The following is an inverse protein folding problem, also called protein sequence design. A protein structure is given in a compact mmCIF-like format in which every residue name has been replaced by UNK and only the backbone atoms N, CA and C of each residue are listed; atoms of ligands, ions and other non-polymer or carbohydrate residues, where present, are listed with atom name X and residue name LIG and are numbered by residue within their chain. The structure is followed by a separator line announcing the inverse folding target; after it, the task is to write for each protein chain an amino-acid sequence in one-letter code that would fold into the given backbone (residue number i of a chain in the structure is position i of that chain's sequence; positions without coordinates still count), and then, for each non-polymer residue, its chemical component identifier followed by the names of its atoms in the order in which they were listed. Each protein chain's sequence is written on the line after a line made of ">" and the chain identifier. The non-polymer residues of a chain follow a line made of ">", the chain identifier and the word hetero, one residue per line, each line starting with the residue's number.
data_IF_480224878904
#
_entry.id   IF_480224878904
#
_cell.length_a   1.000
_cell.length_b   1.000
_cell.length_c   1.000
_cell.angle_alpha   90.00
_cell.angle_beta   90.00
_cell.angle_gamma   90.00
#
_symmetry.space_group_name_H-M   'P 1'
#
loop_
_entity.id
_entity.type
_entity.pdbx_description
1 polymer ?
#
# COMPACT_ATOMS: atom_id res chain seq x y z
N UNK A 1 8.72 -0.68 -26.33
CA UNK A 1 9.22 -1.65 -24.98
C UNK A 1 10.29 -1.40 -24.06
N UNK A 2 11.52 -0.90 -24.67
CA UNK A 2 12.91 -0.99 -24.22
C UNK A 2 12.79 0.47 -22.56
N UNK A 3 11.48 1.29 -23.59
CA UNK A 3 11.45 2.46 -22.69
C UNK A 3 10.89 2.35 -21.61
N UNK A 4 9.61 1.49 -21.66
CA UNK A 4 8.91 1.17 -20.36
C UNK A 4 9.76 0.01 -19.45
N UNK A 5 10.74 -0.72 -20.04
CA UNK A 5 10.99 -1.68 -18.89
C UNK A 5 12.21 -1.25 -18.28
N UNK A 6 12.75 0.49 -18.74
CA UNK A 6 13.63 1.13 -18.28
C UNK A 6 12.95 1.97 -17.12
N UNK A 7 11.92 2.38 -17.24
CA UNK A 7 11.01 2.99 -16.29
C UNK A 7 11.07 2.44 -15.06
N UNK A 8 10.24 1.00 -15.22
CA UNK A 8 10.25 0.00 -14.69
C UNK A 8 11.20 -0.37 -13.64
N UNK A 9 12.21 -0.51 -14.18
CA UNK A 9 13.73 -0.96 -13.61
C UNK A 9 13.64 0.25 -12.64
N UNK A 10 13.85 1.25 -12.91
CA UNK A 10 14.32 2.62 -12.21
C UNK A 10 13.56 3.00 -10.98
N UNK A 11 12.21 2.59 -11.43
CA UNK A 11 11.11 2.63 -10.49
C UNK A 11 10.93 1.74 -8.94
N UNK A 12 11.56 0.44 -9.72
CA UNK A 12 11.71 -0.64 -8.77
C UNK A 12 13.25 -0.91 -7.89
N UNK A 13 14.58 -0.03 -8.30
CA UNK A 13 15.53 -0.19 -7.88
C UNK A 13 15.67 0.37 -6.61
N UNK A 14 15.42 1.55 -6.07
CA UNK A 14 15.07 2.06 -4.79
C UNK A 14 14.83 0.78 -3.89
N UNK A 15 13.46 -0.41 -4.20
CA UNK A 15 12.90 -1.07 -3.52
C UNK A 15 14.21 -2.41 -3.51
N UNK A 16 15.07 -2.66 -4.49
CA UNK A 16 15.96 -3.75 -4.60
C UNK A 16 16.97 -3.60 -3.88
N UNK A 17 17.44 -2.21 -3.81
CA UNK A 17 18.44 -1.69 -2.79
C UNK A 17 17.94 -1.73 -1.42
N UNK A 18 16.64 -1.46 -1.01
CA UNK A 18 15.79 -1.69 0.68
C UNK A 18 16.85 -3.33 0.71
N UNK A 19 16.12 -4.49 -0.19
CA UNK A 19 16.26 -5.41 -0.39
C UNK A 19 17.94 -6.03 0.16
N UNK A 20 18.97 -5.33 -0.36
CA UNK A 20 20.08 -6.05 -0.41
C UNK A 20 20.74 -5.44 0.78
N UNK A 21 20.27 -4.28 1.48
CA UNK A 21 20.61 -3.57 3.08
C UNK A 21 19.87 -4.58 3.71
N UNK A 22 18.38 -5.13 3.85
CA UNK A 22 18.11 -6.16 4.35
C UNK A 22 18.46 -7.36 5.14
N UNK A 23 19.78 -7.52 4.24
CA UNK A 23 20.72 -8.47 4.65
C UNK A 23 22.46 -7.93 5.37
N UNK A 24 22.40 -6.86 5.47
CA UNK A 24 23.47 -6.17 5.82
C UNK A 24 23.31 -6.33 7.15
N UNK A 25 24.69 -6.51 7.29
CA UNK A 25 24.89 -6.68 8.90
C UNK A 25 25.08 -5.34 10.25
N UNK A 26 25.42 -4.33 9.70
CA UNK A 26 25.31 -3.20 9.76
C UNK A 26 23.81 -2.30 10.04
N UNK A 27 23.43 -2.19 10.92
CA UNK A 27 22.22 -1.12 11.06
C UNK A 27 22.13 0.39 10.63
N UNK A 28 23.63 0.67 9.59
CA UNK A 28 23.62 1.47 9.10
C UNK A 28 23.45 1.83 7.26
N UNK A 29 22.78 2.53 6.70
CA UNK A 29 22.60 2.74 5.18
C UNK A 29 23.74 3.13 4.03
N UNK A 30 24.59 2.25 4.90
CA UNK A 30 26.65 2.59 4.37
C UNK A 30 26.88 1.89 3.78
N UNK A 31 27.57 1.81 2.94
CA UNK A 31 28.74 1.33 2.27
C UNK A 31 30.07 1.79 2.49
N UNK A 32 31.08 0.40 2.71
CA UNK A 32 30.80 -0.89 2.22
C UNK A 32 29.34 -1.86 2.97
N UNK A 33 28.72 -2.57 2.57
CA UNK A 33 28.29 -3.87 3.05
C UNK A 33 29.26 -4.77 3.86
N UNK A 34 29.06 -4.69 5.27
CA UNK A 34 29.86 -5.35 6.17
C UNK A 34 29.79 -6.62 6.19
N UNK A 35 28.61 -7.25 6.05
CA UNK A 35 28.84 -8.68 5.81
C UNK A 35 27.16 -9.00 5.66
N UNK A 36 26.88 -10.29 5.09
CA UNK A 36 25.48 -11.14 4.66
C UNK A 36 25.14 -11.50 5.69
N UNK A 37 24.16 -11.31 6.44
CA UNK A 37 23.39 -11.70 7.21
C UNK A 37 21.52 -11.87 7.68
N UNK A 38 21.16 -13.02 8.01
CA UNK A 38 19.86 -13.14 8.33
C UNK A 38 19.00 -12.15 9.76
N UNK A 39 19.91 -11.76 10.57
CA UNK A 39 19.54 -11.52 11.90
C UNK A 39 18.85 -10.76 12.07
N UNK A 40 18.25 -9.80 10.82
CA UNK A 40 17.13 -8.89 10.94
C UNK A 40 15.67 -9.84 10.55
N UNK A 41 15.88 -11.01 9.88
CA UNK A 41 14.46 -11.65 9.75
C UNK A 41 14.17 -12.76 10.88
N UNK A 42 14.89 -13.05 11.89
CA UNK A 42 15.19 -13.95 13.17
C UNK A 42 14.54 -12.72 14.44
N UNK A 43 15.21 -11.56 14.58
CA UNK A 43 14.71 -10.50 15.33
C UNK A 43 13.07 -10.10 14.49
N UNK A 44 12.62 -10.19 13.39
CA UNK A 44 11.32 -9.66 12.97
C UNK A 44 10.23 -10.60 13.56
N UNK A 45 10.65 -12.45 13.52
CA UNK A 45 10.13 -12.89 13.97
C UNK A 45 9.97 -13.69 15.53
N UNK A 46 10.95 -12.46 16.12
CA UNK A 46 11.45 -12.94 17.57
C UNK A 46 9.89 -11.57 17.85
N UNK A 47 9.73 -10.93 17.29
CA UNK A 47 9.05 -9.89 17.88
C UNK A 47 7.79 -9.95 17.50
N UNK A 48 7.47 -10.43 18.86
CA UNK A 48 5.44 -10.49 19.19
C UNK A 48 4.78 -9.01 18.48
N UNK A 49 5.53 -8.12 19.01
CA UNK A 49 4.63 -6.44 18.88
C UNK A 49 4.46 -6.30 16.64
N UNK A 50 5.32 -6.90 15.92
CA UNK A 50 5.05 -6.75 14.74
C UNK A 50 4.97 -7.83 14.35
N UNK A 51 4.92 -9.23 14.75
CA UNK A 51 3.82 -10.03 13.94
C UNK A 51 2.42 -9.93 14.22
N UNK A 52 2.48 -9.28 15.26
CA UNK A 52 0.79 -8.99 15.85
C UNK A 52 0.34 -7.64 14.88
N UNK A 53 1.39 -6.63 14.69
CA UNK A 53 1.04 -5.40 13.78
C UNK A 53 0.97 -5.99 12.26
N UNK A 54 1.76 -6.81 11.93
CA UNK A 54 1.59 -7.19 10.45
C UNK A 54 0.37 -8.38 10.18
N UNK A 55 -0.42 -8.91 11.45
CA UNK A 55 -1.56 -9.59 11.54
C UNK A 55 -2.86 -8.68 11.42
N UNK A 56 -2.71 -7.73 12.46
CA UNK A 56 -3.43 -6.56 12.11
C UNK A 56 -3.91 -6.24 10.75
N UNK A 57 -2.83 -5.40 10.31
CA UNK A 57 -2.41 -4.86 8.77
C UNK A 57 -3.48 -5.60 7.90
N UNK A 58 -3.33 -7.05 7.98
CA UNK A 58 -3.93 -7.79 6.60
C UNK A 58 -4.88 -8.22 7.40
N UNK A 59 -5.55 -7.99 8.48
CA UNK A 59 -7.14 -8.41 8.66
C UNK A 59 -7.76 -7.31 8.24
N UNK A 60 -7.50 -5.95 8.48
CA UNK A 60 -8.37 -4.72 8.12
C UNK A 60 -7.99 -4.45 6.93
N UNK A 61 -6.62 -4.93 6.28
CA UNK A 61 -6.72 -4.81 4.55
C UNK A 61 -7.89 -5.63 3.76
N UNK A 62 -8.09 -6.81 4.66
CA UNK A 62 -8.82 -7.94 3.88
C UNK A 62 -10.46 -7.38 3.89
N UNK A 63 -10.90 -7.11 5.16
CA UNK A 63 -12.21 -6.77 5.46
C UNK A 63 -12.45 -5.20 4.71
N UNK A 64 -11.76 -4.24 5.11
CA UNK A 64 -11.75 -2.95 4.18
C UNK A 64 -11.82 -3.39 2.14
N UNK A 65 -11.15 -3.98 2.03
CA UNK A 65 -11.45 -4.67 1.21
C UNK A 65 -12.46 -4.92 0.29
N UNK A 66 -12.79 -5.98 1.46
CA UNK A 66 -14.18 -6.70 0.74
C UNK A 66 -15.47 -5.98 0.46
N UNK A 67 -15.42 -5.25 2.14
CA UNK A 67 -16.79 -4.13 2.17
C UNK A 67 -16.19 -2.47 0.87
N UNK A 68 -15.15 -2.25 0.91
CA UNK A 68 -15.30 -1.12 -0.31
C UNK A 68 -15.46 -1.91 -1.42
N UNK A 69 -15.35 -3.00 -1.87
CA UNK A 69 -15.76 -3.53 -2.92
C UNK A 69 -16.98 -3.98 -3.30
N UNK A 70 -18.14 -4.52 -2.05
CA UNK A 70 -19.22 -4.67 -1.60
C UNK A 70 -20.11 -3.49 -2.11
N UNK A 71 -19.67 -2.15 -1.64
CA UNK A 71 -20.96 -0.90 -1.29
C UNK A 71 -19.95 -0.21 -2.76
N UNK A 72 -18.70 -0.06 -2.85
CA UNK A 72 -18.19 0.84 -4.01
C UNK A 72 -18.58 0.36 -5.38
N UNK A 73 -18.45 -0.96 -5.64
CA UNK A 73 -18.89 -1.58 -7.40
C UNK A 73 -20.28 -1.03 -7.71
N UNK A 74 -21.46 -1.71 -6.93
CA UNK A 74 -22.56 -1.33 -7.11
C UNK A 74 -23.25 -0.03 -7.12
N UNK A 75 -22.16 0.95 -6.32
CA UNK A 75 -22.30 2.27 -6.20
C UNK A 75 -22.10 2.90 -7.90
N UNK A 76 -21.10 2.63 -7.84
CA UNK A 76 -20.07 2.97 -9.05
C UNK A 76 -21.47 2.82 -10.71
N UNK A 77 -21.54 1.13 -10.46
CA UNK A 77 -22.39 0.91 -11.77
C UNK A 77 -23.88 1.50 -11.47
N UNK A 78 -24.37 1.92 -10.47
CA UNK A 78 -25.43 2.80 -10.22
C UNK A 78 -25.61 4.24 -10.89
N UNK A 79 -24.49 4.61 -10.16
CA UNK A 79 -24.13 5.92 -10.83
C UNK A 79 -23.89 6.25 -12.57
N UNK A 80 -23.15 5.09 -12.75
CA UNK A 80 -22.68 5.14 -14.70
C UNK A 80 -24.25 4.89 -15.26
N UNK A 81 -24.67 3.45 -14.84
CA UNK A 81 -25.85 2.99 -15.35
C UNK A 81 -27.13 3.26 -15.14
N UNK A 82 -27.77 3.43 -14.20
CA UNK A 82 -28.66 3.89 -13.75
C UNK A 82 -29.28 5.34 -13.46
N UNK A 83 -30.05 5.88 -14.25
CA UNK A 83 -30.95 7.16 -14.02
C UNK A 83 -32.03 7.00 -12.89
N UNK A 84 -31.76 7.76 -11.63
CA UNK A 84 -32.54 7.92 -10.42
C UNK A 84 -32.43 9.09 -9.95
N UNK A 85 -33.45 9.76 -9.32
CA UNK A 85 -33.69 10.89 -8.47
C UNK A 85 -32.51 11.13 -7.59
N UNK A 86 -32.12 12.63 -7.95
CA UNK A 86 -30.54 12.88 -7.10
C UNK A 86 -29.12 12.28 -7.06
N UNK A 87 -29.24 11.76 -8.49
CA UNK A 87 -28.08 11.20 -8.67
C UNK A 87 -26.67 12.53 -8.83
N UNK A 88 -27.26 13.19 -8.86
CA UNK A 88 -26.47 15.02 -9.10
C UNK A 88 -25.49 14.68 -7.77
N UNK A 89 -26.49 15.16 -6.67
CA UNK A 89 -26.21 15.43 -5.20
C UNK A 89 -25.35 14.15 -4.50
N UNK A 90 -25.56 13.01 -5.27
CA UNK A 90 -24.89 11.34 -4.51
C UNK A 90 -23.86 11.45 -5.33
N UNK A 91 -23.56 11.62 -6.56
CA UNK A 91 -22.32 11.84 -7.19
C UNK A 91 -21.21 12.74 -6.60
N UNK A 92 -21.85 14.21 -6.20
CA UNK A 92 -20.86 14.90 -5.35
C UNK A 92 -20.64 14.94 -3.69
N UNK A 93 -21.40 14.54 -2.98
CA UNK A 93 -21.01 13.55 -1.79
C UNK A 93 -19.85 12.49 -1.83
N UNK A 94 -19.92 11.84 -2.83
CA UNK A 94 -18.34 10.36 -3.13
C UNK A 94 -17.79 11.49 -3.48
N UNK A 95 -17.80 12.52 -4.26
CA UNK A 95 -16.51 13.12 -4.50
C UNK A 95 -15.92 14.20 -4.04
N UNK A 96 -16.71 14.63 -2.84
CA UNK A 96 -16.64 15.37 -2.69
C UNK A 96 -14.99 15.63 -1.21
N UNK A 97 -15.45 14.35 -0.69
CA UNK A 97 -13.78 13.62 -0.07
C UNK A 97 -12.54 13.82 -0.62
N UNK A 98 -12.95 13.62 -2.34
CA UNK A 98 -11.87 13.24 -3.03
C UNK A 98 -11.04 14.70 -3.37
N UNK A 99 -12.16 15.53 -3.30
CA UNK A 99 -11.89 17.57 -3.99
C UNK A 99 -11.04 17.77 -2.53
N UNK A 100 -12.05 17.83 -1.26
CA UNK A 100 -11.28 18.35 -0.27
C UNK A 100 -10.06 17.62 0.39
N UNK A 101 -8.81 18.31 0.04
CA UNK A 101 -7.70 17.90 0.54
C UNK A 101 -7.50 17.28 1.88
N UNK A 102 -7.41 16.21 2.38
CA UNK A 102 -7.12 15.63 3.90
C UNK A 102 -6.67 16.64 4.70
N UNK A 103 -7.45 17.78 5.15
CA UNK A 103 -7.00 18.29 6.20
C UNK A 103 -7.52 17.55 7.82
N UNK A 104 -6.66 16.84 7.94
CA UNK A 104 -5.99 15.93 9.47
C UNK A 104 -4.96 15.08 9.15
N UNK A 105 -3.95 15.21 9.20
CA UNK A 105 -2.64 14.57 9.71
C UNK A 105 -2.00 15.25 11.20
#
# INVERSE_FOLDING_TARGET
>A
MAVIAAILAYLYLPIVVLIIFSFNDSSSLTLPLSGFTWKWYDKFFANEDLITALRNSFYVAILTTALTLLIGVPAAFALDRLKFPGKTVFRRLILLPLVLPGIIT
#
